data_IF_017613720037
#
_entry.id   IF_017613720037
#
_cell.length_a   1.000
_cell.length_b   1.000
_cell.length_c   1.000
_cell.angle_alpha   90.00
_cell.angle_beta   90.00
_cell.angle_gamma   90.00
#
_symmetry.space_group_name_H-M   'P 1'
#
loop_
_entity.id
_entity.type
_entity.pdbx_description
1 polymer ?
#
# COMPACT_ATOMS: atom_id res chain seq x y z
N UNK A 1 13.46 -19.48 13.25
CA UNK A 1 14.81 -18.51 12.75
C UNK A 1 14.07 -17.39 13.71
N UNK A 2 14.48 -16.87 14.61
CA UNK A 2 13.59 -15.18 15.39
C UNK A 2 14.23 -14.40 15.29
N UNK A 3 13.16 -13.56 14.65
CA UNK A 3 13.62 -12.22 14.18
C UNK A 3 13.83 -10.85 15.34
N UNK A 4 15.27 -10.80 15.15
CA UNK A 4 15.27 -10.36 16.65
C UNK A 4 15.06 -8.70 15.71
N UNK A 5 14.32 -8.10 16.80
CA UNK A 5 13.83 -6.60 16.85
C UNK A 5 14.86 -5.79 16.86
N UNK A 6 15.73 -4.87 15.37
CA UNK A 6 16.65 -4.23 15.27
C UNK A 6 16.07 -3.34 16.33
N UNK A 7 17.20 -2.67 17.20
CA UNK A 7 17.74 -1.72 18.08
C UNK A 7 18.06 -0.34 17.14
N UNK A 8 18.39 1.01 17.41
CA UNK A 8 18.67 1.64 16.94
C UNK A 8 18.66 2.00 15.28
N UNK A 9 19.17 3.47 14.46
CA UNK A 9 19.09 3.12 13.03
C UNK A 9 20.07 1.96 12.79
N UNK A 10 21.42 2.15 13.29
CA UNK A 10 22.54 1.41 12.63
C UNK A 10 22.26 -0.08 12.25
N UNK A 11 21.43 -0.45 13.73
CA UNK A 11 21.09 -2.59 13.39
C UNK A 11 20.34 -2.51 12.37
N UNK A 12 19.20 -1.75 12.12
CA UNK A 12 18.40 -1.62 11.11
C UNK A 12 18.93 -1.74 9.61
N UNK A 13 20.47 -1.02 9.33
CA UNK A 13 20.96 -1.08 8.02
C UNK A 13 21.57 -2.36 8.14
N UNK A 14 22.46 -2.32 8.95
CA UNK A 14 22.84 -4.37 9.21
C UNK A 14 22.06 -5.13 9.03
N UNK A 15 20.99 -5.19 9.53
CA UNK A 15 20.41 -6.03 9.62
C UNK A 15 19.64 -6.23 7.81
N UNK A 16 19.95 -5.03 6.75
CA UNK A 16 19.34 -4.99 5.60
C UNK A 16 20.41 -5.69 5.09
N UNK A 17 21.06 -5.01 5.14
CA UNK A 17 22.82 -5.27 4.57
C UNK A 17 22.94 -7.12 4.94
N UNK A 18 22.38 -7.47 5.46
CA UNK A 18 22.57 -8.91 5.70
C UNK A 18 21.54 -9.91 5.82
N UNK A 19 20.60 -9.84 5.64
CA UNK A 19 19.08 -10.21 5.78
C UNK A 19 18.03 -9.67 4.43
N UNK A 20 18.51 -9.03 3.62
CA UNK A 20 17.51 -8.34 2.68
C UNK A 20 18.26 -8.39 1.09
N UNK A 21 17.54 -8.82 0.12
CA UNK A 21 18.48 -9.06 -0.96
C UNK A 21 17.60 -7.37 -1.85
N UNK A 22 19.18 -6.95 -2.62
CA UNK A 22 18.57 -5.63 -3.17
C UNK A 22 17.45 -6.05 -4.01
N UNK A 23 16.49 -7.19 -4.50
CA UNK A 23 15.75 -6.98 -5.35
C UNK A 23 14.59 -7.04 -4.76
N UNK A 24 14.24 -7.93 -3.34
CA UNK A 24 13.67 -7.68 -2.43
C UNK A 24 13.03 -6.34 -1.66
N UNK A 25 14.14 -5.06 -1.88
CA UNK A 25 14.48 -4.10 -1.42
C UNK A 25 13.73 -3.42 -2.18
N UNK A 26 14.14 -3.52 -3.55
CA UNK A 26 13.30 -2.73 -4.55
C UNK A 26 12.15 -3.16 -4.70
N UNK A 27 11.25 -4.06 -4.62
CA UNK A 27 10.09 -4.33 -4.93
C UNK A 27 9.17 -3.56 -3.78
N UNK A 28 10.06 -3.75 -2.50
CA UNK A 28 9.19 -3.24 -0.85
C UNK A 28 9.32 -1.66 -1.51
N UNK A 29 10.26 -1.09 -1.77
CA UNK A 29 9.83 0.83 -2.43
C UNK A 29 8.48 0.89 -3.30
N UNK A 30 8.24 -0.38 -4.46
CA UNK A 30 7.00 -0.34 -5.47
C UNK A 30 6.21 -0.16 -4.47
N UNK A 31 6.10 -0.89 -3.27
CA UNK A 31 4.77 -0.75 -2.62
C UNK A 31 4.87 0.89 -1.83
N UNK A 32 6.02 1.21 -1.21
CA UNK A 32 6.19 2.63 -0.89
C UNK A 32 5.94 3.61 -1.76
N UNK A 33 6.40 3.52 -2.62
CA UNK A 33 6.50 4.87 -3.94
C UNK A 33 6.06 4.24 -5.22
N UNK A 34 4.20 4.02 -4.87
CA UNK A 34 3.80 3.53 -6.26
C UNK A 34 3.56 4.62 -7.63
N UNK A 35 3.18 3.51 -8.79
CA UNK A 35 2.72 4.13 -9.79
C UNK A 35 1.54 4.50 -9.67
N UNK A 36 0.83 5.83 -10.10
CA UNK A 36 -0.56 6.29 -9.77
C UNK A 36 -0.44 6.55 -11.57
N UNK A 37 -1.73 5.68 -12.09
CA UNK A 37 -2.48 6.21 -13.48
C UNK A 37 -3.41 6.83 -13.41
N UNK A 38 -4.28 7.59 -14.36
CA UNK A 38 -5.53 8.29 -14.44
C UNK A 38 -5.98 7.91 -15.60
N UNK A 39 -7.30 7.39 -15.37
CA UNK A 39 -8.24 6.84 -16.40
C UNK A 39 -9.45 7.41 -15.87
N UNK A 40 -10.07 7.73 -17.05
CA UNK A 40 -11.35 8.85 -16.65
C UNK A 40 -11.57 9.41 -16.01
N UNK A 41 -10.63 10.09 -15.31
CA UNK A 41 -10.36 10.90 -13.99
C UNK A 41 -10.40 10.79 -12.93
N UNK A 42 -10.15 8.91 -12.46
CA UNK A 42 -9.71 8.42 -11.14
C UNK A 42 -8.64 8.20 -11.35
N UNK A 43 -7.71 8.37 -9.88
CA UNK A 43 -6.33 8.23 -9.80
C UNK A 43 -6.06 6.47 -9.10
N UNK A 44 -5.51 5.55 -9.79
CA UNK A 44 -5.58 4.40 -9.60
C UNK A 44 -3.64 3.45 -9.39
N UNK A 45 -4.12 2.85 -8.70
CA UNK A 45 -2.40 2.04 -8.47
C UNK A 45 -1.92 1.47 -9.68
N UNK A 46 -1.00 1.69 -10.32
CA UNK A 46 -0.93 0.65 -11.59
C UNK A 46 -1.03 -0.60 -11.29
N UNK A 47 -0.38 -1.10 -10.77
CA UNK A 47 0.06 -2.62 -10.68
C UNK A 47 -1.36 -3.53 -9.67
N UNK A 48 -2.63 -2.58 -10.02
CA UNK A 48 -3.84 -3.13 -9.64
C UNK A 48 -4.87 -3.31 -11.02
N UNK A 49 -4.66 -2.52 -11.46
CA UNK A 49 -5.18 -1.67 -13.03
C UNK A 49 -5.42 -2.81 -13.83
N UNK A 50 -6.72 -2.95 -14.17
CA UNK A 50 -6.72 -3.70 -15.38
C UNK A 50 -7.68 -3.35 -15.89
N UNK A 51 -8.43 -3.13 -17.09
CA UNK A 51 -9.23 -2.61 -17.90
C UNK A 51 -10.70 -3.50 -17.40
N UNK A 52 -10.63 -4.49 -16.91
CA UNK A 52 -11.43 -5.16 -16.80
C UNK A 52 -12.30 -4.52 -15.27
N UNK A 53 -11.43 -4.95 -13.99
CA UNK A 53 -11.61 -4.50 -13.06
C UNK A 53 -12.27 -2.88 -12.78
N UNK A 54 -11.75 -2.32 -13.96
CA UNK A 54 -12.18 -0.74 -13.85
C UNK A 54 -13.19 -0.78 -14.39
N UNK A 55 -14.43 -1.53 -15.36
CA UNK A 55 -15.15 -1.18 -15.70
C UNK A 55 -16.30 -2.23 -14.74
N UNK A 56 -15.60 -3.02 -14.41
CA UNK A 56 -16.71 -3.80 -12.99
C UNK A 56 -17.10 -2.89 -12.07
N UNK A 57 -15.83 -2.16 -11.67
CA UNK A 57 -15.89 -1.03 -10.33
C UNK A 57 -16.49 0.00 -10.99
N UNK A 58 -16.83 0.35 -12.30
CA UNK A 58 -17.67 1.59 -12.50
C UNK A 58 -18.95 1.56 -12.79
N UNK A 59 -19.39 0.23 -13.26
CA UNK A 59 -21.07 -0.51 -12.99
C UNK A 59 -21.45 -0.01 -11.73
N UNK A 60 -20.67 -1.06 -10.74
CA UNK A 60 -20.78 -1.27 -9.39
C UNK A 60 -21.60 -0.14 -8.70
N UNK A 61 -20.01 0.47 -8.84
CA UNK A 61 -20.32 2.07 -7.93
C UNK A 61 -21.27 3.46 -9.08
N UNK A 62 -21.73 3.00 -9.75
CA UNK A 62 -22.68 4.21 -10.88
C UNK A 62 -21.76 5.26 -10.85
N UNK A 63 -20.31 4.69 -11.59
CA UNK A 63 -19.25 6.07 -11.86
C UNK A 63 -18.86 6.52 -11.11
N UNK A 64 -19.47 6.37 -9.27
CA UNK A 64 -18.54 7.21 -8.73
C UNK A 64 -17.39 6.63 -8.04
N UNK A 65 -16.37 8.06 -8.68
CA UNK A 65 -14.97 8.07 -8.37
C UNK A 65 -14.40 7.96 -7.48
N UNK A 66 -15.56 8.52 -6.08
CA UNK A 66 -14.25 8.13 -4.96
C UNK A 66 -14.33 6.75 -4.43
N UNK A 67 -15.65 5.77 -4.68
CA UNK A 67 -15.86 4.05 -4.46
C UNK A 67 -14.91 3.69 -5.50
N UNK A 68 -14.99 4.30 -6.84
CA UNK A 68 -13.85 2.87 -7.53
C UNK A 68 -12.72 3.37 -7.32
N UNK A 69 -11.92 4.86 -6.99
CA UNK A 69 -10.40 4.59 -6.12
C UNK A 69 -10.56 4.10 -5.23
N UNK A 70 -11.75 3.93 -4.25
CA UNK A 70 -11.39 3.15 -2.54
C UNK A 70 -11.29 1.81 -2.25
N UNK A 71 -11.97 1.31 -3.80
CA UNK A 71 -12.12 0.01 -4.23
C UNK A 71 -11.12 -0.65 -4.76
N UNK A 72 -10.09 -0.19 -5.61
CA UNK A 72 -9.34 -0.52 -6.62
C UNK A 72 -7.65 -0.20 -5.59
N UNK A 73 -8.16 0.92 -5.04
CA UNK A 73 -6.46 1.38 -4.21
C UNK A 73 -6.06 0.21 -2.78
N UNK A 74 -7.41 -0.59 -2.71
CA UNK A 74 -7.50 -0.77 -1.75
C UNK A 74 -5.84 -2.08 -1.70
N UNK A 75 -5.05 -2.02 -0.38
CA UNK A 75 -4.05 -2.81 -0.45
C UNK A 75 -3.87 -3.85 0.86
N UNK A 76 -4.25 -4.41 1.38
CA UNK A 76 -4.38 -5.10 2.17
C UNK A 76 -2.87 -5.77 2.23
N UNK A 77 -2.30 -6.01 3.42
CA UNK A 77 -1.13 -6.36 3.66
C UNK A 77 -0.64 -7.67 3.92
N UNK A 78 -1.58 -8.12 4.54
CA UNK A 78 -1.28 -9.75 4.48
C UNK A 78 -1.35 -10.21 3.65
N UNK A 79 -2.19 -9.85 2.19
CA UNK A 79 -2.02 -10.30 1.29
C UNK A 79 -0.70 -10.69 0.39
N UNK A 80 -0.42 -8.97 0.37
CA UNK A 80 0.88 -8.74 -0.24
C UNK A 80 1.85 -9.62 0.37
N UNK A 81 2.30 -10.23 1.79
CA UNK A 81 3.26 -11.15 2.27
C UNK A 81 2.42 -12.10 2.95
N UNK A 82 1.83 -12.70 1.98
CA UNK A 82 1.11 -14.36 1.91
C UNK A 82 2.12 -15.25 1.78
N UNK A 83 2.86 -14.72 0.96
CA UNK A 83 4.05 -15.82 0.34
C UNK A 83 5.16 -16.48 1.72
N UNK A 84 4.99 -15.67 2.89
CA UNK A 84 5.98 -15.52 3.85
C UNK A 84 5.55 -16.65 4.60
N UNK A 85 6.04 -17.59 4.86
CA UNK A 85 5.82 -18.66 6.26
C UNK A 85 5.82 -18.84 7.46
N UNK A 86 6.96 -17.47 7.84
CA UNK A 86 7.25 -17.11 8.95
C UNK A 86 6.10 -16.69 9.63
N UNK A 87 5.68 -16.80 11.51
CA UNK A 87 4.95 -16.07 12.25
C UNK A 87 5.63 -14.88 12.29
N UNK A 88 4.77 -13.64 11.88
CA UNK A 88 5.23 -12.34 11.73
C UNK A 88 4.02 -11.77 13.23
N UNK A 89 4.13 -11.00 13.72
CA UNK A 89 3.73 -10.39 15.39
C UNK A 89 2.62 -9.09 14.40
N UNK A 90 1.27 -8.71 14.49
CA UNK A 90 0.43 -7.92 13.72
C UNK A 90 0.48 -6.61 13.59
N UNK A 91 1.77 -6.22 15.02
CA UNK A 91 2.04 -4.71 15.25
C UNK A 91 3.18 -4.46 13.99
N UNK A 92 3.61 -5.41 13.23
CA UNK A 92 4.67 -5.39 12.32
C UNK A 92 3.82 -4.83 11.19
N UNK A 93 2.54 -5.60 10.65
CA UNK A 93 2.30 -5.20 9.99
C UNK A 93 1.50 -3.78 10.09
N UNK A 94 0.98 -3.32 11.02
CA UNK A 94 0.43 -2.45 11.64
C UNK A 94 1.54 -0.67 11.22
N UNK A 95 2.66 -1.31 11.75
CA UNK A 95 3.59 0.19 11.51
C UNK A 95 3.96 -0.13 9.88
N UNK A 96 4.39 -1.18 8.77
CA UNK A 96 4.13 -0.54 7.88
C UNK A 96 3.29 -0.02 7.17
N UNK A 97 1.47 -0.69 7.51
CA UNK A 97 0.88 0.34 6.77
C UNK A 97 0.51 1.39 7.30
N UNK A 98 1.00 1.85 8.56
CA UNK A 98 1.39 3.20 9.01
C UNK A 98 2.79 3.85 7.90
N UNK A 99 3.31 3.97 7.60
CA UNK A 99 4.52 3.84 6.51
C UNK A 99 3.77 4.27 5.22
N UNK A 100 3.04 3.05 4.79
CA UNK A 100 2.96 3.03 2.98
C UNK A 100 1.65 3.99 3.02
N UNK A 101 0.97 4.29 4.29
CA UNK A 101 -0.19 5.56 4.18
C UNK A 101 0.52 6.69 4.13
N UNK A 102 2.04 6.94 5.48
CA UNK A 102 2.60 8.35 4.95
C UNK A 102 2.84 8.26 3.43
N UNK A 103 3.85 7.56 3.00
CA UNK A 103 4.76 7.26 1.69
C UNK A 103 3.50 8.17 0.94
N UNK A 104 2.66 7.17 0.62
CA UNK A 104 1.21 7.16 -0.93
C UNK A 104 1.03 9.35 -0.84
N UNK A 105 0.15 9.53 1.01
CA UNK A 105 0.07 10.58 1.24
C UNK A 105 1.37 11.58 0.19
N UNK A 106 2.24 11.37 0.41
CA UNK A 106 3.83 11.79 -0.41
C UNK A 106 4.01 12.16 -1.85
N UNK A 107 3.79 10.35 -1.71
CA UNK A 107 3.43 10.83 -3.66
C UNK A 107 2.42 11.40 -3.86
N UNK A 108 1.09 11.04 -3.83
CA UNK A 108 0.46 12.10 -4.34
C UNK A 108 0.37 13.47 -4.41
N UNK A 109 0.93 13.89 -3.38
CA UNK A 109 0.72 15.29 -3.15
C UNK A 109 2.06 15.89 -4.27
N UNK A 110 3.17 15.10 -3.72
CA UNK A 110 4.36 15.80 -5.29
C UNK A 110 3.85 15.60 -6.45
N UNK A 111 2.91 14.47 -7.29
CA UNK A 111 2.68 14.00 -8.18
C UNK A 111 1.53 14.81 -8.80
N UNK A 112 0.28 15.07 -7.58
CA UNK A 112 -0.67 15.95 -8.23
C UNK A 112 -1.01 16.90 -7.15
N UNK A 113 0.01 17.88 -7.37
CA UNK A 113 0.05 18.76 -6.26
C UNK A 113 -1.70 20.02 -6.00
N UNK A 114 -2.12 19.91 -7.31
CA UNK A 114 -3.27 20.73 -7.47
C UNK A 114 -4.29 19.92 -7.14
N UNK A 115 -4.27 18.73 -6.80
CA UNK A 115 -5.19 17.70 -6.24
C UNK A 115 -5.25 16.99 -4.71
N UNK A 116 -6.52 17.12 -4.32
CA UNK A 116 -6.17 16.55 -2.64
C UNK A 116 -6.59 15.07 -2.90
N UNK A 117 -6.61 14.35 -2.30
CA UNK A 117 -6.52 12.87 -1.88
C UNK A 117 -6.68 12.89 -0.29
N UNK A 118 -7.46 12.07 0.36
CA UNK A 118 -7.72 10.86 1.28
C UNK A 118 -6.87 9.71 1.57
N UNK A 119 -5.48 9.79 1.69
CA UNK A 119 -4.99 8.80 2.16
C UNK A 119 -5.37 7.81 3.74
N UNK A 120 -5.90 6.47 3.49
CA UNK A 120 -6.93 6.07 4.79
C UNK A 120 -6.10 4.56 4.99
N UNK A 121 -6.48 4.44 6.35
CA UNK A 121 -5.40 2.90 7.25
C UNK A 121 -6.08 2.46 8.01
N UNK A 122 -6.78 1.33 7.31
CA UNK A 122 -7.69 0.30 8.51
C UNK A 122 -7.05 -0.46 8.94
N UNK A 123 -7.58 -0.94 10.37
CA UNK A 123 -6.49 -1.99 11.10
C UNK A 123 -7.96 -2.72 11.69
N UNK A 124 -9.01 -3.38 11.60
CA UNK A 124 -9.77 -4.61 11.87
C UNK A 124 -9.44 -5.74 11.96
N UNK A 125 -9.27 -6.37 13.92
CA UNK A 125 -8.98 -7.40 14.11
C UNK A 125 -9.99 -8.34 13.47
N UNK A 126 -10.90 -7.99 13.31
CA UNK A 126 -11.83 -9.07 12.96
C UNK A 126 -11.67 -9.62 11.15
N UNK A 127 -10.69 -8.45 10.43
CA UNK A 127 -11.03 -8.53 9.03
C UNK A 127 -9.27 -8.36 8.46
N UNK A 128 -9.32 -9.43 7.36
CA UNK A 128 -8.29 -9.30 6.40
C UNK A 128 -6.86 -8.39 6.90
N UNK A 129 -6.70 -8.39 7.66
CA UNK A 129 -5.28 -7.14 8.32
C UNK A 129 -5.34 -5.82 8.25
N UNK A 130 -4.21 -5.34 8.26
CA UNK A 130 -3.92 -3.97 8.02
C UNK A 130 -4.25 -3.60 6.14
N UNK A 131 -4.84 -2.47 6.22
CA UNK A 131 -5.26 -2.08 4.92
C UNK A 131 -4.73 -0.68 4.43
N UNK A 132 -4.10 -0.43 3.43
CA UNK A 132 -4.35 1.18 3.14
C UNK A 132 -4.66 1.62 1.72
N UNK A 133 -5.76 2.24 1.60
CA UNK A 133 -6.51 2.73 0.30
C UNK A 133 -5.85 4.11 0.27
N UNK A 134 -6.59 4.82 -1.04
CA UNK A 134 -7.00 6.45 -1.19
C UNK A 134 -7.91 6.44 -2.25
N UNK A 135 -8.07 7.77 -1.83
CA UNK A 135 -9.24 8.94 -3.31
C UNK A 135 -9.31 9.63 -2.70
N UNK A 136 -9.24 10.28 -4.33
CA UNK A 136 -9.66 11.78 -4.31
C UNK A 136 -10.55 12.87 -3.62
N UNK A 137 -10.68 13.69 -2.87
CA UNK A 137 -11.86 14.57 -2.01
C UNK A 137 -12.94 15.17 -3.12
#
# INVERSE_FOLDING_TARGET
>A
MNAIEPGSAHDKLAYIASNCSPYTSLAFCALLFPSIIVVDGCFLLEYYYTESKFLDARENYNNDKIKIEESMNNTFLYVVFDGFSGNVPDMVFEEIGKIVRLSWDMVLRQKFPEREFAVKYFHDEQDYGPVVTFCQK
#
